data_IF_422201876437
#
_entry.id   IF_422201876437
#
_cell.length_a   1.000
_cell.length_b   1.000
_cell.length_c   1.000
_cell.angle_alpha   90.00
_cell.angle_beta   90.00
_cell.angle_gamma   90.00
#
_symmetry.space_group_name_H-M   'P 1'
#
loop_
_entity.id
_entity.type
_entity.pdbx_description
1 polymer ?
#
# COMPACT_ATOMS: atom_id res chain seq x y z
N UNK A 1 44.34 0.81 18.42
CA UNK A 1 43.74 1.68 20.11
C UNK A 1 42.97 1.47 20.65
N UNK A 2 42.73 0.84 22.04
CA UNK A 2 41.68 0.36 22.43
C UNK A 2 40.45 1.19 22.57
N UNK A 3 38.96 0.40 21.98
CA UNK A 3 37.73 1.30 22.71
C UNK A 3 37.43 1.35 23.64
N UNK A 4 37.76 3.11 24.28
CA UNK A 4 36.86 3.18 25.59
C UNK A 4 35.75 3.50 25.34
N UNK A 5 34.67 2.80 26.48
CA UNK A 5 33.47 3.09 27.07
C UNK A 5 32.96 4.79 26.42
N UNK A 6 33.57 5.40 26.59
CA UNK A 6 33.39 6.95 26.49
C UNK A 6 33.44 7.07 24.76
N UNK A 7 34.92 6.74 24.30
CA UNK A 7 34.87 6.81 22.43
C UNK A 7 33.82 6.17 22.18
N UNK A 8 33.00 5.22 22.58
CA UNK A 8 32.17 4.29 21.99
C UNK A 8 31.00 5.45 21.55
N UNK A 9 30.50 5.83 23.28
CA UNK A 9 29.40 6.64 23.27
C UNK A 9 29.43 7.69 22.57
N UNK A 10 30.54 8.82 22.22
CA UNK A 10 30.84 9.75 21.65
C UNK A 10 30.88 9.61 19.92
N UNK A 11 31.26 8.57 19.60
CA UNK A 11 31.28 8.35 17.95
C UNK A 11 29.62 7.53 18.15
N UNK A 12 28.94 6.65 18.87
CA UNK A 12 27.70 6.29 18.39
C UNK A 12 26.96 8.16 18.32
N UNK A 13 26.87 8.61 18.96
CA UNK A 13 25.95 10.09 19.56
C UNK A 13 26.13 10.56 18.21
N UNK A 14 27.58 10.70 17.66
CA UNK A 14 27.26 11.87 16.05
C UNK A 14 26.98 10.69 14.91
N UNK A 15 27.15 9.36 14.89
CA UNK A 15 26.92 8.72 13.65
C UNK A 15 25.06 8.79 13.80
N UNK A 16 24.71 8.59 14.79
CA UNK A 16 23.10 8.78 14.95
C UNK A 16 22.44 10.30 14.46
N UNK A 17 22.94 11.41 15.14
CA UNK A 17 22.73 13.04 14.66
C UNK A 17 22.71 12.87 13.23
N UNK A 18 23.74 12.61 12.57
CA UNK A 18 23.76 12.62 10.81
C UNK A 18 22.88 12.30 10.38
N UNK A 19 22.25 10.24 10.98
CA UNK A 19 21.05 9.81 10.22
C UNK A 19 19.75 10.62 10.58
N UNK A 20 19.97 11.07 11.83
CA UNK A 20 18.54 11.78 12.11
C UNK A 20 18.17 13.04 11.03
N UNK A 21 19.17 13.66 10.27
CA UNK A 21 19.15 14.71 10.23
C UNK A 21 19.02 14.53 7.99
N UNK A 22 19.45 13.43 7.71
CA UNK A 22 19.43 12.79 6.62
C UNK A 22 18.03 12.25 6.60
N UNK A 23 17.19 11.36 7.86
CA UNK A 23 15.88 11.17 7.65
C UNK A 23 14.97 12.62 7.58
N UNK A 24 15.04 13.48 8.40
CA UNK A 24 14.25 14.77 8.21
C UNK A 24 14.41 15.74 6.70
N UNK A 25 15.45 15.54 6.14
CA UNK A 25 15.75 15.97 4.80
C UNK A 25 15.24 14.85 3.90
N UNK A 26 15.09 13.31 3.67
CA UNK A 26 14.54 13.23 3.14
C UNK A 26 12.83 12.54 2.98
N UNK A 27 12.13 13.03 4.28
CA UNK A 27 10.90 13.04 4.58
C UNK A 27 10.01 14.04 3.81
N UNK A 28 11.02 14.95 3.20
CA UNK A 28 10.02 15.97 2.80
C UNK A 28 10.08 16.46 0.75
N UNK A 29 11.02 15.25 0.97
CA UNK A 29 10.88 14.73 -0.70
C UNK A 29 9.71 13.72 -1.59
N UNK A 30 8.82 13.58 -0.74
CA UNK A 30 8.00 12.56 -1.39
C UNK A 30 6.05 13.14 -0.93
N UNK A 31 6.13 13.99 -0.84
CA UNK A 31 4.89 14.82 -0.81
C UNK A 31 4.56 15.38 -1.95
N UNK A 32 4.74 14.30 -3.31
CA UNK A 32 4.24 14.71 -4.32
C UNK A 32 2.56 15.46 -4.76
N UNK A 33 1.87 16.29 -4.75
CA UNK A 33 0.56 16.54 -4.65
C UNK A 33 0.03 15.42 -5.42
N UNK A 34 -1.22 15.22 -4.86
CA UNK A 34 -2.04 13.97 -4.87
C UNK A 34 -3.18 14.83 -6.16
N UNK A 35 -3.21 14.65 -7.49
CA UNK A 35 -4.00 15.09 -7.85
C UNK A 35 -4.89 15.20 -7.94
N UNK A 36 -5.78 16.25 -7.48
CA UNK A 36 -7.28 16.04 -7.13
C UNK A 36 -8.25 15.88 -8.60
N UNK A 37 -8.16 15.17 -9.20
CA UNK A 37 -9.11 15.59 -10.54
C UNK A 37 -10.32 15.15 -10.21
N UNK A 38 -11.13 16.40 -9.93
CA UNK A 38 -11.75 16.78 -9.78
C UNK A 38 -13.18 16.76 -10.95
N UNK A 39 -12.52 16.32 -12.36
CA UNK A 39 -13.38 15.87 -13.62
C UNK A 39 -14.48 14.40 -13.03
N UNK A 40 -15.10 14.25 -14.26
CA UNK A 40 -15.68 12.81 -14.20
C UNK A 40 -15.58 11.87 -13.44
N UNK A 41 -16.78 11.31 -12.71
CA UNK A 41 -16.50 10.31 -11.20
C UNK A 41 -15.60 9.81 -11.82
N UNK A 42 -14.83 9.21 -11.08
CA UNK A 42 -13.68 8.45 -10.86
C UNK A 42 -14.18 6.41 -11.49
N UNK A 43 -13.65 6.16 -12.79
CA UNK A 43 -14.19 4.77 -12.59
C UNK A 43 -14.13 3.78 -11.50
N UNK A 44 -14.94 2.76 -11.51
CA UNK A 44 -14.91 1.67 -10.38
C UNK A 44 -13.82 1.22 -10.17
N UNK A 45 -12.64 1.18 -8.93
CA UNK A 45 -11.65 0.50 -8.59
C UNK A 45 -12.05 -0.24 -7.41
N UNK A 46 -11.33 -1.42 -8.05
CA UNK A 46 -10.92 -3.14 -7.12
C UNK A 46 -9.50 -3.23 -7.20
N UNK A 47 -9.39 -3.67 -5.70
CA UNK A 47 -7.98 -4.15 -4.98
C UNK A 47 -7.96 -5.39 -4.40
N UNK A 48 -7.22 -6.30 -5.05
CA UNK A 48 -6.93 -7.32 -4.05
C UNK A 48 -5.68 -7.42 -3.81
N UNK A 49 -4.98 -8.84 -3.09
CA UNK A 49 -4.16 -8.85 -2.93
C UNK A 49 -3.87 -10.49 -4.08
N UNK A 50 -2.13 -10.52 -4.64
CA UNK A 50 -2.05 -11.25 -5.50
C UNK A 50 -3.15 -12.54 -5.80
N UNK A 51 -3.71 -13.38 -5.32
CA UNK A 51 -4.16 -14.23 -6.07
C UNK A 51 -5.23 -13.93 -6.40
N UNK A 52 -6.47 -12.47 -5.66
CA UNK A 52 -7.20 -12.54 -6.30
C UNK A 52 -7.72 -11.78 -7.65
N UNK A 53 -6.86 -11.74 -8.53
CA UNK A 53 -7.43 -11.50 -10.07
C UNK A 53 -8.71 -11.72 -10.65
N UNK A 54 -9.14 -12.95 -10.28
CA UNK A 54 -10.43 -14.05 -10.84
C UNK A 54 -11.37 -12.77 -10.17
N UNK A 55 -11.18 -12.03 -9.06
CA UNK A 55 -12.38 -11.95 -8.02
C UNK A 55 -12.19 -10.24 -8.16
N UNK A 56 -11.21 -9.95 -8.61
CA UNK A 56 -10.87 -8.29 -9.00
C UNK A 56 -11.63 -8.30 -10.43
N UNK A 57 -11.78 -8.79 -11.69
CA UNK A 57 -12.57 -9.04 -12.77
C UNK A 57 -13.75 -9.20 -12.34
N UNK A 58 -14.20 -10.31 -11.78
CA UNK A 58 -16.13 -10.96 -11.35
C UNK A 58 -16.52 -8.99 -10.97
N UNK A 59 -15.75 -8.76 -9.49
CA UNK A 59 -16.49 -7.35 -9.35
C UNK A 59 -16.42 -5.98 -9.42
N UNK A 60 -15.26 -6.10 -10.76
CA UNK A 60 -15.42 -4.57 -11.66
C UNK A 60 -16.61 -4.73 -12.68
N UNK A 61 -16.82 -6.16 -13.11
CA UNK A 61 -17.94 -6.26 -14.46
C UNK A 61 -19.13 -6.20 -13.91
N UNK A 62 -19.57 -6.85 -12.22
CA UNK A 62 -20.68 -6.37 -11.60
C UNK A 62 -20.63 -5.31 -11.28
N UNK A 63 -20.08 -4.47 -11.25
CA UNK A 63 -19.80 -2.94 -11.00
C UNK A 63 -19.87 -2.38 -12.25
N UNK A 64 -19.59 -2.10 -12.92
CA UNK A 64 -19.74 -1.61 -14.37
C UNK A 64 -20.66 -2.40 -15.33
N UNK A 65 -21.13 -3.49 -15.74
CA UNK A 65 -21.88 -3.57 -16.50
C UNK A 65 -23.35 -4.13 -15.83
N UNK A 66 -23.54 -4.67 -14.23
CA UNK A 66 -24.57 -5.45 -13.83
C UNK A 66 -25.25 -3.85 -12.77
N UNK A 67 -24.35 -2.96 -13.04
CA UNK A 67 -24.67 -1.70 -12.01
C UNK A 67 -24.94 -2.44 -10.64
N UNK A 68 -24.00 -3.15 -9.85
CA UNK A 68 -24.27 -3.74 -8.67
C UNK A 68 -23.60 -2.65 -7.85
N UNK A 69 -24.18 -3.28 -5.95
CA UNK A 69 -23.52 -2.69 -5.17
C UNK A 69 -21.83 -3.10 -4.95
N UNK A 70 -21.22 -2.16 -4.37
CA UNK A 70 -19.84 -2.76 -4.11
C UNK A 70 -19.62 -3.57 -3.32
N UNK A 71 -20.86 -3.89 -2.12
CA UNK A 71 -20.77 -4.98 -1.30
C UNK A 71 -21.02 -6.02 -2.19
N UNK A 72 -22.32 -6.13 -2.89
CA UNK A 72 -22.46 -7.73 -3.65
C UNK A 72 -21.63 -7.73 -4.48
N UNK A 73 -20.79 -7.22 -5.03
CA UNK A 73 -19.43 -6.96 -5.89
C UNK A 73 -18.53 -8.03 -5.15
N UNK A 74 -18.36 -7.37 -4.16
CA UNK A 74 -16.86 -7.80 -3.71
C UNK A 74 -16.89 -9.17 -2.70
N UNK A 75 -18.47 -9.24 -2.74
CA UNK A 75 -18.74 -10.83 -1.57
C UNK A 75 -18.43 -12.01 -3.05
N UNK A 76 -19.07 -11.36 -4.33
CA UNK A 76 -18.53 -12.57 -5.67
C UNK A 76 -17.62 -12.98 -5.51
N UNK A 77 -16.76 -11.21 -5.73
CA UNK A 77 -15.21 -12.10 -6.28
C UNK A 77 -14.66 -12.88 -5.52
N UNK A 78 -15.01 -12.50 -3.93
CA UNK A 78 -13.98 -13.53 -3.08
C UNK A 78 -13.82 -14.70 -2.69
N UNK A 79 -15.48 -14.71 -2.86
CA UNK A 79 -16.15 -16.15 -3.36
C UNK A 79 -15.49 -17.21 -4.22
N UNK A 80 -14.81 -16.52 -5.13
CA UNK A 80 -13.97 -17.26 -6.43
C UNK A 80 -13.00 -18.05 -5.35
N UNK A 81 -11.81 -17.43 -4.63
CA UNK A 81 -11.21 -17.60 -4.07
C UNK A 81 -11.48 -18.71 -3.14
N UNK A 82 -12.18 -18.28 -2.27
CA UNK A 82 -12.65 -18.96 -0.97
C UNK A 82 -14.02 -20.48 -1.09
N UNK A 83 -14.02 -20.46 -2.43
CA UNK A 83 -14.33 -21.53 -3.10
C UNK A 83 -13.32 -22.54 -3.85
N UNK A 84 -12.71 -21.92 -3.96
CA UNK A 84 -11.22 -22.49 -5.05
C UNK A 84 -10.52 -23.56 -4.08
N UNK A 85 -10.70 -25.11 -4.49
CA UNK A 85 -10.24 -25.77 -3.24
C UNK A 85 -8.47 -26.09 -3.10
N UNK A 86 -7.66 -25.45 -4.60
CA UNK A 86 -6.37 -25.32 -4.85
C UNK A 86 -5.50 -24.38 -3.93
N UNK A 87 -6.40 -23.41 -3.66
CA UNK A 87 -6.17 -22.37 -2.83
C UNK A 87 -6.73 -22.40 -1.23
N UNK A 88 -5.50 -22.56 -0.11
CA UNK A 88 -5.57 -22.55 1.24
C UNK A 88 -5.14 -21.91 1.76
#
# INVERSE_FOLDING_TARGET
MPVTRRAFLETSALALTGLAAGHAASAKAHAAPVPTNHGAPAPPTIVSSRNGIRGVRKAYEMMTNDQADPLDAVIAGVNIQELDPNDQ
#
